data_IF_036666795591
#
_entry.id   IF_036666795591
#
_cell.length_a   1.000
_cell.length_b   1.000
_cell.length_c   1.000
_cell.angle_alpha   90.00
_cell.angle_beta   90.00
_cell.angle_gamma   90.00
#
_symmetry.space_group_name_H-M   'P 1'
#
loop_
_entity.id
_entity.type
_entity.pdbx_description
1 polymer ?
#
# COMPACT_ATOMS: atom_id res chain seq x y z
N UNK A 1 46.75 12.76 -15.53
CA UNK A 1 45.43 12.08 -14.54
C UNK A 1 43.99 13.23 -14.45
N UNK A 2 43.51 13.41 -15.00
CA UNK A 2 42.14 14.42 -15.40
C UNK A 2 40.86 13.42 -15.20
N UNK A 3 40.74 13.72 -14.01
CA UNK A 3 39.31 13.34 -13.83
C UNK A 3 38.12 13.64 -14.50
N UNK A 4 37.07 13.06 -15.29
CA UNK A 4 35.86 13.20 -15.77
C UNK A 4 34.61 13.79 -14.68
N UNK A 5 34.36 14.60 -15.05
CA UNK A 5 33.10 15.59 -14.27
C UNK A 5 31.69 15.03 -14.71
N UNK A 6 31.84 14.17 -13.86
CA UNK A 6 30.80 13.05 -13.87
C UNK A 6 29.00 14.06 -13.80
N UNK A 7 28.35 14.57 -14.25
CA UNK A 7 26.93 15.02 -14.07
C UNK A 7 26.27 14.57 -13.29
N UNK A 8 26.32 14.22 -12.08
CA UNK A 8 25.17 13.30 -11.60
C UNK A 8 23.89 13.74 -11.67
N UNK A 9 22.90 14.08 -13.14
CA UNK A 9 21.40 14.21 -13.38
C UNK A 9 20.63 12.86 -12.99
N UNK A 10 20.74 12.41 -11.66
CA UNK A 10 19.58 11.21 -11.24
C UNK A 10 18.48 11.32 -11.65
N UNK A 11 17.80 11.49 -13.03
CA UNK A 11 16.77 11.67 -13.32
C UNK A 11 15.71 10.12 -12.59
N UNK A 12 15.18 10.19 -11.21
CA UNK A 12 14.89 8.87 -10.64
C UNK A 12 13.66 8.25 -11.32
N UNK A 13 13.76 7.80 -12.88
CA UNK A 13 12.91 7.04 -13.15
C UNK A 13 12.15 6.69 -12.11
N UNK A 14 10.58 6.39 -11.99
CA UNK A 14 9.65 5.43 -11.62
C UNK A 14 10.11 3.97 -11.77
N UNK A 15 10.52 3.54 -10.19
CA UNK A 15 10.89 1.71 -10.63
C UNK A 15 9.74 1.09 -11.12
N UNK A 16 10.24 0.36 -12.22
CA UNK A 16 9.87 -0.54 -13.04
C UNK A 16 9.01 -1.52 -11.84
N UNK A 17 7.46 -1.79 -11.76
CA UNK A 17 6.58 -2.20 -11.19
C UNK A 17 7.02 -4.21 -11.12
N UNK A 18 7.95 -3.87 -9.43
CA UNK A 18 7.67 -5.63 -8.99
C UNK A 18 7.45 -4.73 -7.80
N UNK A 19 5.84 -5.63 -7.27
CA UNK A 19 5.42 -5.68 -5.67
C UNK A 19 6.51 -5.54 -4.50
N UNK A 20 7.56 -6.30 -4.78
CA UNK A 20 8.48 -6.61 -4.05
C UNK A 20 9.38 -5.31 -3.52
N UNK A 21 9.67 -4.72 -4.39
CA UNK A 21 10.48 -3.09 -4.62
C UNK A 21 9.84 -2.20 -3.75
N UNK A 22 8.65 -2.17 -3.74
CA UNK A 22 7.34 -1.12 -3.34
C UNK A 22 7.94 -1.52 -1.59
N UNK A 23 7.07 -2.89 -1.17
CA UNK A 23 7.30 -3.20 0.00
C UNK A 23 8.43 -3.07 0.97
N UNK A 24 9.28 -3.03 0.30
CA UNK A 24 11.01 -2.34 0.61
C UNK A 24 10.94 -1.09 1.72
N UNK A 25 10.29 0.05 1.28
CA UNK A 25 9.69 1.12 1.47
C UNK A 25 9.22 0.85 3.36
N UNK A 26 8.67 0.04 3.05
CA UNK A 26 7.53 -0.36 4.96
C UNK A 26 8.53 -0.57 5.73
N UNK A 27 10.42 -0.85 5.51
CA UNK A 27 11.14 -0.69 6.48
C UNK A 27 11.68 0.94 7.28
N UNK A 28 10.56 1.67 6.23
CA UNK A 28 11.30 3.12 6.98
C UNK A 28 9.84 3.70 7.76
N UNK A 29 10.33 3.39 9.03
CA UNK A 29 8.90 3.94 9.77
C UNK A 29 8.42 5.17 9.54
N UNK A 30 8.59 5.96 9.08
CA UNK A 30 7.79 7.36 8.46
C UNK A 30 6.61 6.70 7.38
N UNK A 31 7.12 6.13 6.29
CA UNK A 31 6.38 5.29 5.62
C UNK A 31 5.40 4.31 6.21
N UNK A 32 5.88 3.69 7.02
CA UNK A 32 5.08 2.55 7.50
C UNK A 32 3.80 3.12 8.06
N UNK A 33 3.98 4.41 8.75
CA UNK A 33 3.43 4.81 9.94
C UNK A 33 2.32 6.13 8.56
N UNK A 34 2.84 6.65 7.67
CA UNK A 34 2.03 6.97 6.86
C UNK A 34 0.92 5.89 5.67
N UNK A 35 1.69 4.92 5.76
CA UNK A 35 0.47 3.93 5.35
C UNK A 35 -0.42 3.64 5.89
N UNK A 36 -0.13 3.04 7.18
CA UNK A 36 -0.87 2.96 8.01
C UNK A 36 -2.02 3.76 8.50
N UNK A 37 -1.81 4.49 8.26
CA UNK A 37 -2.65 5.98 8.61
C UNK A 37 -3.26 6.19 7.28
N UNK A 38 -2.99 5.96 5.97
CA UNK A 38 -4.00 5.82 4.63
C UNK A 38 -5.19 4.85 4.41
N UNK A 39 -3.96 3.39 4.91
CA UNK A 39 -5.01 2.31 5.36
C UNK A 39 -6.19 2.53 5.97
N UNK A 40 -6.21 3.05 7.46
CA UNK A 40 -7.65 3.53 8.39
C UNK A 40 -8.17 4.54 7.27
N UNK A 41 -7.95 5.30 7.15
CA UNK A 41 -8.72 6.33 6.20
C UNK A 41 -9.42 5.79 4.90
N UNK A 42 -9.08 4.85 4.23
CA UNK A 42 -9.28 4.37 3.21
C UNK A 42 -10.61 3.37 3.52
N UNK A 43 -10.00 2.71 4.30
CA UNK A 43 -11.47 1.35 5.27
C UNK A 43 -11.98 2.00 5.85
N UNK A 44 -12.14 3.10 6.37
CA UNK A 44 -12.77 3.47 7.96
C UNK A 44 -12.41 2.88 8.68
N UNK A 45 -11.47 2.47 9.59
CA UNK A 45 -11.04 2.04 10.87
C UNK A 45 -10.27 3.14 11.61
N UNK A 46 -10.59 2.46 12.88
CA UNK A 46 -9.55 3.48 14.33
C UNK A 46 -8.37 2.46 14.48
N UNK A 47 -7.44 3.14 15.54
CA UNK A 47 -6.13 2.30 15.83
C UNK A 47 -6.50 1.45 16.19
N UNK A 48 -7.76 1.03 16.91
CA UNK A 48 -7.70 -0.55 17.26
C UNK A 48 -7.96 -1.56 16.49
N UNK A 49 -8.88 -1.25 15.00
CA UNK A 49 -8.89 -1.65 14.12
C UNK A 49 -7.96 -2.20 13.43
N UNK A 50 -7.23 -1.46 13.28
CA UNK A 50 -5.41 -1.88 12.56
C UNK A 50 -4.31 -1.08 13.47
N UNK A 51 -3.99 -2.08 14.19
CA UNK A 51 -2.77 -1.67 15.00
C UNK A 51 -1.27 -1.26 14.09
N UNK A 52 -0.79 -0.47 15.26
CA UNK A 52 0.70 -0.13 14.19
C UNK A 52 1.81 -0.98 14.02
N UNK A 53 1.90 -1.95 13.34
CA UNK A 53 2.91 -3.11 13.28
C UNK A 53 4.31 -2.39 13.20
N UNK A 54 5.57 -3.24 14.02
CA UNK A 54 6.55 -3.00 14.04
C UNK A 54 7.35 -2.89 12.82
N UNK A 55 8.24 -1.87 12.85
CA UNK A 55 9.12 -1.70 11.74
C UNK A 55 10.48 -2.50 11.08
N UNK A 56 9.93 -3.24 9.68
CA UNK A 56 10.86 -4.28 9.44
C UNK A 56 10.32 -5.05 8.39
N UNK A 57 11.17 -6.11 7.62
CA UNK A 57 11.08 -6.87 6.38
C UNK A 57 9.56 -7.42 6.43
N UNK A 58 8.73 -7.76 8.05
CA UNK A 58 7.72 -8.32 7.79
C UNK A 58 6.31 -7.69 7.53
N UNK A 59 7.00 -6.42 7.56
CA UNK A 59 5.65 -5.14 7.88
C UNK A 59 4.48 -5.05 7.17
N UNK A 60 4.76 -5.38 5.50
CA UNK A 60 3.87 -5.81 4.71
C UNK A 60 3.02 -7.14 5.16
N UNK A 61 3.82 -8.19 5.48
CA UNK A 61 2.80 -9.54 5.46
C UNK A 61 2.18 -9.53 6.55
N UNK A 62 2.30 -8.68 8.13
CA UNK A 62 1.33 -8.14 8.61
C UNK A 62 0.82 -7.32 8.44
N UNK A 63 0.66 -6.16 7.99
CA UNK A 63 -0.60 -5.23 7.06
C UNK A 63 -1.84 -6.00 6.63
N UNK A 64 -0.94 -6.87 5.55
CA UNK A 64 -2.07 -7.89 4.68
C UNK A 64 -2.73 -8.72 5.44
N UNK A 65 -2.33 -9.51 7.41
CA UNK A 65 -2.69 -10.36 7.52
C UNK A 65 -3.74 -9.27 8.55
N UNK A 66 -3.49 -7.95 9.02
CA UNK A 66 -4.71 -7.23 9.96
C UNK A 66 -5.87 -6.70 8.99
N UNK A 67 -5.45 -6.05 7.42
CA UNK A 67 -6.51 -6.18 6.56
C UNK A 67 -7.27 -6.71 6.43
N UNK A 68 -6.79 -7.87 5.94
CA UNK A 68 -7.75 -9.38 5.65
C UNK A 68 -8.62 -9.62 6.33
N UNK A 69 -8.90 -9.55 8.09
CA UNK A 69 -10.82 -9.92 8.44
C UNK A 69 -11.33 -8.66 8.35
N UNK A 70 -10.48 -8.04 7.93
CA UNK A 70 -11.70 -6.23 7.99
C UNK A 70 -12.31 -6.41 6.30
N UNK A 71 -11.50 -6.92 5.13
CA UNK A 71 -12.60 -6.92 4.12
C UNK A 71 -12.93 -8.20 4.33
N UNK A 72 -13.16 -9.59 5.04
CA UNK A 72 -13.76 -10.59 5.11
C UNK A 72 -14.99 -10.32 5.90
N UNK A 73 -15.26 -9.01 6.98
CA UNK A 73 -16.94 -8.35 7.37
C UNK A 73 -17.11 -7.73 6.57
N UNK A 74 -16.36 -6.80 5.41
CA UNK A 74 -17.08 -6.22 4.51
C UNK A 74 -17.95 -7.10 3.84
N UNK A 75 -17.34 -8.02 3.17
CA UNK A 75 -17.42 -8.64 2.08
C UNK A 75 -19.14 -9.60 3.05
N UNK A 76 -18.80 -10.24 4.45
CA UNK A 76 -20.00 -11.22 4.96
C UNK A 76 -21.33 -9.96 4.86
N UNK A 77 -21.17 -8.74 5.25
CA UNK A 77 -22.30 -7.71 4.84
C UNK A 77 -22.73 -7.88 4.16
N UNK A 78 -21.96 -7.20 2.53
CA UNK A 78 -22.57 -7.49 1.76
C UNK A 78 -21.78 -7.08 0.38
N UNK A 79 -21.92 -7.63 -1.00
CA UNK A 79 -20.76 -7.12 -1.73
C UNK A 79 -20.67 -5.91 -2.23
N UNK A 80 -21.61 -4.86 -1.73
CA UNK A 80 -21.65 -3.65 -1.91
C UNK A 80 -20.34 -2.76 -0.96
N UNK A 81 -21.26 -3.60 0.09
CA UNK A 81 -20.20 -2.65 1.03
C UNK A 81 -18.20 -2.88 0.61
N UNK A 82 -18.12 -4.00 0.41
CA UNK A 82 -16.59 -4.64 -0.14
C UNK A 82 -16.81 -3.49 -1.54
N UNK A 83 -17.34 -3.22 -1.90
CA UNK A 83 -16.97 -2.36 -3.36
C UNK A 83 -16.81 -0.93 -2.95
N UNK A 84 -17.60 -0.26 -1.79
CA UNK A 84 -18.01 0.68 -1.63
C UNK A 84 -15.85 1.32 -0.80
N UNK A 85 -15.44 0.35 -0.37
CA UNK A 85 -13.95 0.28 0.18
C UNK A 85 -13.20 0.47 -0.92
N UNK A 86 -13.29 -0.62 -1.43
CA UNK A 86 -12.27 -0.93 -2.66
C UNK A 86 -12.07 0.42 -3.61
N UNK A 87 -13.16 1.23 -3.46
CA UNK A 87 -13.60 2.80 -4.22
C UNK A 87 -12.95 3.75 -3.46
N UNK A 88 -12.69 3.80 -2.05
CA UNK A 88 -11.81 4.31 -1.93
C UNK A 88 -10.64 4.16 -0.93
N UNK A 89 -9.97 2.85 -1.61
CA UNK A 89 -8.64 2.87 -1.42
C UNK A 89 -8.33 2.78 -2.91
N UNK A 90 -9.13 3.86 -4.07
CA UNK A 90 -8.60 3.40 -5.14
C UNK A 90 -8.26 2.42 -6.43
N UNK A 91 -9.17 1.28 -5.99
CA UNK A 91 -9.55 -0.28 -6.86
C UNK A 91 -9.97 -0.18 -7.39
N UNK A 92 -10.32 0.27 -8.89
CA UNK A 92 -11.47 -0.24 -9.77
C UNK A 92 -12.36 -1.71 -9.72
N UNK A 93 -13.26 -1.61 -10.20
CA UNK A 93 -14.05 -2.90 -10.57
C UNK A 93 -13.21 -3.79 -11.04
N UNK A 94 -12.72 -3.39 -12.06
CA UNK A 94 -12.30 -4.18 -13.01
C UNK A 94 -11.08 -4.83 -12.68
N UNK A 95 -9.81 -4.00 -11.62
CA UNK A 95 -8.96 -4.45 -10.71
C UNK A 95 -9.52 -5.48 -9.85
N UNK A 96 -10.59 -4.79 -9.02
CA UNK A 96 -11.08 -5.68 -7.76
C UNK A 96 -11.54 -7.30 -8.42
N UNK A 97 -12.39 -7.31 -9.45
CA UNK A 97 -12.80 -8.85 -10.47
C UNK A 97 -11.33 -9.65 -10.60
N UNK A 98 -10.68 -8.68 -11.01
CA UNK A 98 -9.53 -9.92 -11.24
C UNK A 98 -8.35 -9.87 -10.41
N UNK A 99 -8.25 -9.33 -9.07
CA UNK A 99 -7.85 -9.53 -7.90
C UNK A 99 -8.55 -10.84 -7.11
N UNK A 100 -9.81 -10.73 -7.15
CA UNK A 100 -10.80 -11.54 -7.12
C UNK A 100 -10.30 -12.64 -7.33
N UNK A 101 -10.74 -13.14 -9.00
CA UNK A 101 -10.52 -14.01 -9.48
C UNK A 101 -9.13 -14.75 -8.79
N UNK A 102 -7.93 -14.06 -8.85
CA UNK A 102 -6.51 -14.58 -9.06
C UNK A 102 -5.75 -15.28 -7.44
N UNK A 103 -7.06 -14.88 -6.15
CA UNK A 103 -6.55 -15.11 -5.01
C UNK A 103 -7.18 -14.29 -4.02
N UNK A 104 -8.79 -14.05 -4.28
CA UNK A 104 -9.60 -13.99 -3.26
C UNK A 104 -9.35 -12.72 -2.54
N UNK A 105 -9.76 -12.41 -1.47
CA UNK A 105 -9.64 -11.58 -0.28
C UNK A 105 -8.07 -11.41 -0.45
N UNK A 106 -7.61 -12.78 -0.09
CA UNK A 106 -5.84 -12.47 0.54
C UNK A 106 -5.29 -11.87 -0.71
N UNK A 107 -5.66 -12.14 -1.92
CA UNK A 107 -4.98 -10.93 -2.49
C UNK A 107 -5.57 -9.45 -2.76
N UNK A 108 -6.64 -9.19 -2.46
CA UNK A 108 -7.26 -7.85 -2.03
C UNK A 108 -6.31 -7.30 -0.79
N UNK A 109 -6.12 -7.96 0.13
CA UNK A 109 -5.48 -7.54 1.21
C UNK A 109 -4.33 -6.89 0.52
N UNK A 110 -3.34 -7.41 -0.01
CA UNK A 110 -1.75 -6.99 -0.09
C UNK A 110 -2.33 -6.05 -1.44
N UNK A 111 -2.81 -6.32 -2.37
CA UNK A 111 -3.23 -5.27 -3.02
C UNK A 111 -3.69 -3.52 -2.56
N UNK A 112 -4.79 -4.27 -1.33
CA UNK A 112 -4.86 -2.25 -0.25
C UNK A 112 -3.84 -1.92 0.18
N UNK A 113 -2.69 -2.73 0.32
CA UNK A 113 -1.72 -2.51 1.22
C UNK A 113 -0.99 -1.59 -0.21
N UNK A 114 -0.61 -2.18 -0.56
CA UNK A 114 0.33 -1.93 -1.75
C UNK A 114 -0.24 -0.27 -2.73
N UNK A 115 -1.77 -0.53 -2.77
CA UNK A 115 -2.26 1.25 -2.91
C UNK A 115 -1.97 2.03 -1.95
N UNK A 116 -2.14 2.02 -0.82
CA UNK A 116 -2.09 3.08 0.47
C UNK A 116 -0.44 3.40 0.24
N UNK A 117 0.22 2.37 -0.06
CA UNK A 117 1.58 2.76 -0.04
C UNK A 117 2.23 3.85 -1.04
N UNK A 118 1.27 3.04 -2.44
CA UNK A 118 2.15 4.05 -3.76
C UNK A 118 1.47 5.65 -3.66
N UNK A 119 0.21 5.84 -2.68
CA UNK A 119 -0.24 6.74 -2.25
C UNK A 119 0.40 7.85 -2.18
N UNK A 120 0.86 6.98 -0.40
CA UNK A 120 2.38 7.70 0.08
C UNK A 120 3.75 7.85 -0.32
N UNK A 121 4.14 7.48 -1.10
CA UNK A 121 5.13 7.11 -1.68
C UNK A 121 5.21 8.68 -2.72
N UNK A 122 3.83 8.45 -3.48
CA UNK A 122 3.31 9.74 -4.33
C UNK A 122 3.32 11.16 -3.98
N UNK A 123 2.83 10.78 -2.33
CA UNK A 123 2.77 12.36 -2.08
C UNK A 123 4.04 12.79 -1.35
N UNK A 124 4.91 12.14 -0.56
CA UNK A 124 5.97 12.06 -0.51
C UNK A 124 7.33 12.55 -1.49
N UNK A 125 6.99 12.58 -2.51
CA UNK A 125 8.29 12.56 -3.75
C UNK A 125 7.49 14.34 -4.42
N UNK A 126 6.31 14.35 -4.09
CA UNK A 126 5.75 16.06 -4.58
C UNK A 126 5.37 16.87 -3.89
N UNK A 127 5.70 16.64 -2.44
CA UNK A 127 6.30 17.44 -0.96
C UNK A 127 7.88 17.57 -1.09
N UNK A 128 8.60 17.03 -1.85
CA UNK A 128 9.99 17.42 -1.84
C UNK A 128 10.69 16.96 -0.44
N UNK A 129 9.69 15.74 0.14
CA UNK A 129 10.43 15.23 1.35
C UNK A 129 11.45 13.99 1.02
N UNK A 130 11.87 13.40 -0.26
CA UNK A 130 12.65 13.00 -0.57
C UNK A 130 14.01 13.45 -1.21
#
# INVERSE_FOLDING_TARGET
MTFAIVDNNSNIEMPSRSDGDLQRYLDRGEVLASTVTQLRKDLSLSEQELPMPDVGDEAFETLRKDVLPVLTALQQKNQHALQVAMYRVDIPEAHLKRTMAGGGLHALAGECVIRALQKVLTRLRYAGRY
#
